data_IF_458991448914
#
_entry.id   IF_458991448914
#
_cell.length_a   1.000
_cell.length_b   1.000
_cell.length_c   1.000
_cell.angle_alpha   90.00
_cell.angle_beta   90.00
_cell.angle_gamma   90.00
#
_symmetry.space_group_name_H-M   'P 1'
#
loop_
_entity.id
_entity.type
_entity.pdbx_description
1 polymer ?
#
# COMPACT_ATOMS: atom_id res chain seq x y z
N UNK A 1 -17.68 -43.75 -28.54
CA UNK A 1 -16.91 -44.27 -29.99
C UNK A 1 -17.77 -43.14 -31.02
N UNK A 2 -16.79 -42.19 -31.58
CA UNK A 2 -16.40 -41.29 -32.93
C UNK A 2 -15.62 -40.15 -32.68
N UNK A 3 -14.80 -40.75 -33.79
CA UNK A 3 -13.17 -39.77 -33.50
C UNK A 3 -13.29 -38.77 -34.19
N UNK A 4 -13.25 -37.27 -33.53
CA UNK A 4 -12.28 -36.39 -35.05
C UNK A 4 -11.90 -35.29 -33.97
N UNK A 5 -10.06 -35.57 -33.57
CA UNK A 5 -9.48 -35.14 -34.61
C UNK A 5 -8.79 -33.50 -35.41
N UNK A 6 -8.21 -32.99 -34.79
CA UNK A 6 -7.24 -32.15 -35.04
C UNK A 6 -7.32 -30.68 -36.23
N UNK A 7 -7.31 -29.61 -35.35
CA UNK A 7 -6.33 -29.06 -36.59
C UNK A 7 -5.47 -27.78 -36.00
N UNK A 8 -4.40 -27.97 -35.97
CA UNK A 8 -3.27 -26.94 -35.29
C UNK A 8 -2.91 -25.85 -36.24
N UNK A 9 -3.03 -24.68 -36.65
CA UNK A 9 -2.53 -23.18 -37.38
C UNK A 9 -1.48 -22.57 -36.37
N UNK A 10 -0.26 -22.90 -37.20
CA UNK A 10 0.82 -21.79 -36.42
C UNK A 10 0.49 -20.68 -37.61
N UNK A 11 0.99 -19.35 -37.27
CA UNK A 11 1.48 -18.73 -38.23
C UNK A 11 2.38 -17.69 -37.49
N UNK A 12 3.71 -17.68 -38.33
CA UNK A 12 4.79 -17.26 -37.33
C UNK A 12 5.17 -15.87 -38.08
N UNK A 13 5.58 -14.53 -38.62
CA UNK A 13 5.59 -13.67 -39.06
C UNK A 13 6.85 -12.67 -38.62
N UNK A 14 8.28 -12.71 -38.80
CA UNK A 14 9.39 -12.10 -38.17
C UNK A 14 8.58 -10.71 -39.83
N UNK A 15 9.29 -9.15 -38.62
CA UNK A 15 9.43 -8.51 -39.75
C UNK A 15 10.71 -7.40 -39.30
N UNK A 16 11.92 -7.62 -39.55
CA UNK A 16 13.44 -6.62 -38.81
C UNK A 16 12.63 -5.28 -39.75
N UNK A 17 13.55 -4.30 -38.93
CA UNK A 17 14.26 -2.94 -39.38
C UNK A 17 15.17 -2.74 -38.84
N UNK A 18 16.65 -2.48 -39.81
CA UNK A 18 17.61 -1.70 -38.57
C UNK A 18 17.77 -0.52 -39.85
N UNK A 19 18.25 0.05 -39.51
CA UNK A 19 19.06 1.71 -39.93
C UNK A 19 19.13 2.61 -38.73
N UNK A 20 19.99 3.57 -38.54
CA UNK A 20 20.94 3.90 -38.97
C UNK A 20 21.78 5.67 -38.80
N UNK A 21 23.12 5.59 -38.97
CA UNK A 21 23.35 7.08 -38.63
C UNK A 21 24.27 6.94 -37.83
N UNK A 22 25.68 7.19 -37.47
CA UNK A 22 26.26 7.78 -37.95
C UNK A 22 26.41 9.76 -37.57
N UNK A 23 27.07 10.18 -37.27
CA UNK A 23 28.59 10.52 -37.16
C UNK A 23 29.01 11.93 -36.90
N UNK A 24 30.14 11.86 -36.47
CA UNK A 24 31.04 12.97 -36.58
C UNK A 24 30.51 14.04 -35.38
N UNK A 25 31.58 15.38 -34.43
CA UNK A 25 32.63 15.09 -34.50
C UNK A 25 32.71 17.10 -34.08
N UNK A 26 34.36 16.82 -33.09
CA UNK A 26 34.70 18.32 -32.56
C UNK A 26 34.31 18.82 -31.41
N UNK A 27 34.98 19.35 -29.88
CA UNK A 27 36.46 19.42 -30.07
C UNK A 27 36.46 19.58 -28.74
N UNK A 28 37.62 19.52 -28.17
CA UNK A 28 38.27 19.71 -27.21
C UNK A 28 38.67 21.15 -27.54
N UNK A 29 39.51 22.03 -26.09
CA UNK A 29 39.57 21.90 -25.02
C UNK A 29 39.60 23.39 -24.88
N UNK A 30 39.37 23.94 -23.73
CA UNK A 30 40.71 24.91 -22.76
C UNK A 30 40.44 25.08 -21.29
N UNK A 31 41.63 25.41 -20.70
CA UNK A 31 41.62 25.19 -19.29
C UNK A 31 42.28 27.24 -19.14
N UNK A 32 41.38 27.36 -17.99
CA UNK A 32 42.13 28.20 -17.20
C UNK A 32 41.58 28.54 -15.61
N UNK A 33 42.64 27.83 -14.51
CA UNK A 33 42.71 28.58 -13.33
C UNK A 33 43.86 29.51 -13.44
N UNK A 34 43.89 30.97 -12.75
CA UNK A 34 44.53 31.46 -12.00
C UNK A 34 43.65 31.93 -10.81
N UNK A 35 43.56 31.91 -9.83
CA UNK A 35 44.71 32.20 -8.64
C UNK A 35 44.18 31.84 -7.28
N UNK A 36 45.40 31.10 -6.26
CA UNK A 36 45.08 31.66 -4.78
C UNK A 36 45.40 33.07 -4.16
N UNK A 37 44.01 33.99 -3.78
CA UNK A 37 45.15 34.65 -2.69
C UNK A 37 43.63 35.06 -1.96
N UNK A 38 43.95 34.65 -0.57
CA UNK A 38 43.70 35.64 0.79
C UNK A 38 42.09 36.15 1.03
N UNK A 39 41.48 36.06 1.74
CA UNK A 39 41.34 36.34 2.83
C UNK A 39 40.23 35.54 4.05
N UNK A 40 41.21 35.51 5.37
CA UNK A 40 40.39 35.80 6.68
C UNK A 40 39.71 34.10 7.28
N UNK A 41 40.62 33.74 8.18
CA UNK A 41 39.86 32.67 9.19
C UNK A 41 38.89 33.59 9.84
N UNK A 42 38.17 33.41 10.45
CA UNK A 42 37.85 33.43 11.50
C UNK A 42 37.38 32.28 12.28
N UNK A 43 37.93 32.92 13.80
CA UNK A 43 36.85 32.51 14.97
C UNK A 43 37.12 30.79 15.27
N UNK A 44 38.04 30.33 16.42
CA UNK A 44 37.44 29.26 17.29
C UNK A 44 36.15 28.89 17.59
N UNK A 45 35.11 28.52 17.09
CA UNK A 45 33.91 28.18 17.17
C UNK A 45 34.27 26.91 18.19
N UNK A 46 34.60 26.96 19.29
CA UNK A 46 34.57 25.58 20.16
C UNK A 46 32.84 25.08 20.04
N UNK A 47 33.10 24.07 18.89
CA UNK A 47 31.93 22.98 18.65
C UNK A 47 32.09 22.13 20.18
N UNK A 48 30.86 22.46 20.42
CA UNK A 48 30.18 21.80 21.78
C UNK A 48 30.44 20.37 21.03
N UNK A 49 30.61 19.15 21.90
CA UNK A 49 30.58 18.07 21.18
C UNK A 49 28.98 17.49 21.13
N UNK A 50 28.51 17.36 19.46
CA UNK A 50 27.65 16.96 19.28
C UNK A 50 27.75 15.48 19.93
N UNK A 51 26.48 15.65 20.35
CA UNK A 51 26.24 13.89 21.46
C UNK A 51 25.73 13.39 19.60
N UNK A 52 26.99 11.97 19.49
CA UNK A 52 26.64 10.90 19.13
C UNK A 52 25.72 11.49 18.54
N UNK A 53 25.11 10.76 16.79
CA UNK A 53 24.12 10.85 16.57
C UNK A 53 23.98 9.65 17.08
N UNK A 54 23.28 8.74 17.82
CA UNK A 54 23.00 7.32 17.61
C UNK A 54 22.51 7.08 16.13
N UNK A 55 22.87 6.42 15.60
CA UNK A 55 22.13 6.08 14.34
C UNK A 55 21.49 4.97 14.65
N UNK A 56 19.94 5.80 14.80
CA UNK A 56 18.31 5.42 15.37
C UNK A 56 18.10 4.55 13.94
N UNK A 57 18.03 3.05 14.24
CA UNK A 57 17.93 2.41 12.97
C UNK A 57 16.53 2.87 12.58
N UNK A 58 16.45 2.79 11.46
CA UNK A 58 15.28 3.13 10.92
C UNK A 58 13.94 2.34 10.99
N UNK A 59 12.98 2.60 11.10
CA UNK A 59 11.79 1.78 11.11
C UNK A 59 11.25 1.17 9.93
N UNK A 60 10.34 0.32 9.51
CA UNK A 60 9.70 -0.51 8.93
C UNK A 60 8.26 0.26 8.95
N UNK A 61 8.02 -0.16 7.52
CA UNK A 61 6.15 0.15 7.36
C UNK A 61 6.14 -0.97 6.61
N UNK A 62 5.03 -1.94 6.39
CA UNK A 62 4.13 -2.24 5.75
C UNK A 62 3.36 -1.46 5.70
N UNK A 63 2.38 -1.18 4.15
CA UNK A 63 0.81 -0.66 3.93
C UNK A 63 0.84 -0.81 2.74
N UNK A 64 -0.31 0.04 2.53
CA UNK A 64 -1.47 0.54 1.45
C UNK A 64 -1.13 1.83 1.19
N UNK A 65 -0.81 2.40 0.38
CA UNK A 65 -0.31 4.10 0.03
C UNK A 65 -1.98 4.51 -0.67
N UNK A 66 -2.47 5.27 0.51
CA UNK A 66 -3.44 6.21 0.61
C UNK A 66 -3.39 7.62 0.48
N UNK A 67 -4.57 8.27 0.65
CA UNK A 67 -4.60 9.40 0.73
C UNK A 67 -5.93 10.19 2.10
N UNK A 68 -5.46 10.91 2.49
CA UNK A 68 -6.08 12.11 3.49
C UNK A 68 -6.43 13.20 2.44
N UNK A 69 -7.64 14.04 3.35
CA UNK A 69 -7.42 15.65 2.73
C UNK A 69 -8.83 16.43 4.14
N UNK A 70 -8.92 17.39 3.16
CA UNK A 70 -10.17 18.33 4.07
C UNK A 70 -11.25 18.47 2.84
N UNK A 71 -12.14 17.81 3.42
CA UNK A 71 -13.47 18.19 2.67
C UNK A 71 -14.21 19.28 2.80
N UNK A 72 -14.72 19.64 1.72
CA UNK A 72 -15.14 21.35 1.50
C UNK A 72 -16.58 21.01 0.90
N UNK A 73 -17.66 20.94 1.87
CA UNK A 73 -18.99 20.80 1.54
C UNK A 73 -19.33 22.13 0.83
N UNK A 74 -20.11 21.69 -0.31
CA UNK A 74 -20.61 22.69 -1.17
C UNK A 74 -21.59 22.44 -2.43
N UNK A 75 -21.76 22.49 -3.15
CA UNK A 75 -22.63 22.08 -4.18
C UNK A 75 -21.89 20.67 -5.07
N UNK A 76 -20.45 20.93 -4.88
CA UNK A 76 -19.91 20.24 -5.63
C UNK A 76 -18.54 19.82 -4.38
N UNK A 77 -18.98 18.22 -3.39
CA UNK A 77 -18.05 18.24 -2.27
C UNK A 77 -16.37 18.02 -2.81
N UNK A 78 -15.41 18.80 -2.82
CA UNK A 78 -14.08 18.49 -3.11
C UNK A 78 -13.71 18.34 -1.78
N UNK A 79 -12.13 17.40 -2.23
CA UNK A 79 -11.29 17.28 -1.45
C UNK A 79 -10.02 18.53 -1.44
N UNK A 80 -9.73 19.05 -0.48
CA UNK A 80 -8.60 19.82 -0.18
C UNK A 80 -7.57 19.68 0.53
N UNK A 81 -6.21 20.05 0.48
CA UNK A 81 -4.92 19.61 1.50
C UNK A 81 -4.50 18.21 1.10
N UNK A 82 -4.81 17.86 0.14
CA UNK A 82 -4.56 16.30 0.11
C UNK A 82 -3.16 16.20 0.38
N UNK A 83 -3.26 14.97 1.23
CA UNK A 83 -1.79 14.20 1.69
C UNK A 83 -1.59 12.96 2.00
N UNK A 84 -0.45 12.24 1.24
CA UNK A 84 -0.94 10.61 0.86
C UNK A 84 -0.60 10.14 2.57
N UNK A 85 -0.77 8.96 2.70
CA UNK A 85 -1.04 8.20 3.69
C UNK A 85 -0.06 6.83 3.58
N UNK A 86 0.57 6.09 4.56
CA UNK A 86 0.84 4.90 4.39
C UNK A 86 -0.01 3.98 5.37
N UNK A 87 -1.33 3.30 5.14
CA UNK A 87 -2.41 2.86 5.50
C UNK A 87 -3.33 4.19 5.62
N UNK A 88 -3.55 3.97 7.33
CA UNK A 88 -4.04 5.23 7.82
C UNK A 88 -3.46 6.15 8.52
N UNK A 89 -1.90 5.86 8.69
CA UNK A 89 -1.09 7.12 9.12
C UNK A 89 -0.31 8.19 8.15
N UNK A 90 -0.58 9.29 8.55
CA UNK A 90 -0.20 10.58 7.42
C UNK A 90 1.53 10.17 7.12
N UNK A 91 1.79 10.83 6.23
CA UNK A 91 3.15 10.98 5.98
C UNK A 91 3.83 11.87 5.31
N UNK A 92 5.11 12.29 5.19
CA UNK A 92 5.59 13.60 4.79
C UNK A 92 5.45 13.20 3.11
N UNK A 93 5.34 14.38 2.27
CA UNK A 93 5.69 14.21 1.20
C UNK A 93 7.14 14.40 0.86
N UNK A 94 7.72 13.10 -0.04
CA UNK A 94 8.69 12.81 -0.55
C UNK A 94 9.46 13.73 -1.36
N UNK A 95 10.63 14.15 -1.88
CA UNK A 95 11.22 14.94 -2.63
C UNK A 95 10.99 14.25 -4.35
N UNK A 96 10.18 14.86 -5.46
CA UNK A 96 9.58 14.77 -6.56
C UNK A 96 8.34 13.59 -6.11
N UNK A 97 7.08 13.20 -5.05
CA UNK A 97 6.67 12.87 -4.90
C UNK A 97 6.25 11.10 -5.27
N UNK A 98 7.15 10.16 -5.24
CA UNK A 98 7.45 8.98 -5.25
C UNK A 98 5.49 8.42 -4.75
N UNK A 99 4.84 8.95 -3.74
CA UNK A 99 3.85 8.06 -3.30
C UNK A 99 2.90 8.43 -3.99
N UNK A 100 2.64 9.56 -4.75
CA UNK A 100 2.00 9.69 -5.80
C UNK A 100 2.02 8.45 -6.67
N UNK A 101 2.51 7.98 -7.04
CA UNK A 101 2.94 7.19 -8.13
C UNK A 101 2.49 5.30 -7.78
N UNK A 102 2.56 5.59 -6.38
CA UNK A 102 2.72 4.35 -5.73
C UNK A 102 0.52 4.25 -5.17
N UNK A 103 -0.43 5.45 -5.58
CA UNK A 103 -1.50 4.96 -4.99
C UNK A 103 -2.29 4.03 -4.87
N UNK A 104 -2.73 3.47 -4.04
CA UNK A 104 -3.19 2.10 -3.77
C UNK A 104 -2.46 0.84 -4.17
N UNK A 105 -1.61 1.14 -4.04
CA UNK A 105 -0.79 -0.37 -3.93
C UNK A 105 0.01 -0.43 -2.53
N UNK A 106 -0.07 -1.51 -2.65
CA UNK A 106 1.01 -1.80 -1.05
C UNK A 106 2.42 -1.54 -1.62
N UNK A 107 3.04 -1.26 -0.15
CA UNK A 107 4.44 -0.75 -0.02
C UNK A 107 4.91 -1.04 1.22
N UNK A 108 7.07 -1.37 1.15
CA UNK A 108 7.37 -1.13 2.09
C UNK A 108 8.25 0.22 1.93
N UNK A 109 7.76 0.93 3.17
CA UNK A 109 8.76 2.22 3.67
C UNK A 109 9.39 1.78 4.47
N UNK A 110 10.72 2.55 4.85
CA UNK A 110 11.51 2.83 6.01
C UNK A 110 11.62 4.14 6.17
N UNK A 111 11.57 4.83 7.39
CA UNK A 111 11.73 6.25 7.85
C UNK A 111 11.68 5.96 9.28
N UNK A 112 10.86 6.64 10.29
CA UNK A 112 11.22 7.00 11.72
C UNK A 112 9.01 7.19 11.82
N UNK A 113 9.07 6.61 13.09
CA UNK A 113 7.27 6.89 13.78
C UNK A 113 7.90 7.79 15.10
N UNK A 114 6.88 8.59 15.01
CA UNK A 114 7.35 9.81 15.82
C UNK A 114 8.04 11.30 15.32
N UNK A 115 8.48 10.91 14.07
CA UNK A 115 8.83 12.69 14.00
C UNK A 115 7.49 13.46 13.68
N UNK A 116 7.98 15.10 14.47
CA UNK A 116 6.85 16.37 14.45
C UNK A 116 6.32 16.24 13.42
N UNK A 117 4.88 15.99 13.97
CA UNK A 117 3.88 16.41 12.65
C UNK A 117 4.42 17.70 11.88
N UNK A 118 4.64 18.13 10.62
CA UNK A 118 4.84 19.27 10.69
C UNK A 118 3.39 20.56 10.33
N UNK A 119 3.75 21.44 11.41
CA UNK A 119 2.99 22.14 11.71
C UNK A 119 1.61 22.58 10.82
N UNK A 120 0.54 22.61 11.61
CA UNK A 120 -1.50 22.33 10.67
C UNK A 120 -1.39 23.19 9.40
N UNK A 121 -1.72 22.53 8.63
CA UNK A 121 -2.66 23.02 7.31
C UNK A 121 -2.78 24.46 7.79
N UNK A 122 -2.60 25.14 7.27
CA UNK A 122 -3.42 26.79 6.93
C UNK A 122 -4.59 26.17 7.04
N UNK A 123 -5.74 26.54 7.80
CA UNK A 123 -6.88 26.61 7.64
C UNK A 123 -7.57 26.68 6.69
N UNK A 124 -8.32 25.66 5.82
CA UNK A 124 -9.33 25.64 5.05
C UNK A 124 -10.30 26.93 5.41
N UNK A 125 -10.41 27.81 4.52
CA UNK A 125 -11.33 29.25 4.74
C UNK A 125 -12.82 28.43 4.38
N UNK A 126 -12.75 28.19 5.29
CA UNK A 126 -14.95 27.91 5.99
C UNK A 126 -14.47 26.98 6.81
N UNK A 127 -16.24 26.48 7.12
CA UNK A 127 -16.00 25.35 8.48
C UNK A 127 -15.47 24.28 7.84
N UNK A 128 -14.49 23.60 8.81
CA UNK A 128 -14.02 22.21 8.54
C UNK A 128 -15.22 21.04 8.86
N UNK A 129 -15.67 20.30 7.78
CA UNK A 129 -16.52 19.50 8.00
C UNK A 129 -16.21 17.57 7.25
N UNK A 130 -16.36 17.08 8.25
CA UNK A 130 -15.88 16.37 8.18
C UNK A 130 -17.36 15.77 6.66
N UNK A 131 -16.73 14.98 5.00
CA UNK A 131 -17.80 14.64 4.17
C UNK A 131 -19.09 13.82 4.94
N UNK A 132 -20.26 14.16 5.39
CA UNK A 132 -21.13 12.95 5.43
C UNK A 132 -21.84 12.87 4.65
N UNK A 133 -20.96 12.23 3.08
CA UNK A 133 -21.92 11.17 2.22
C UNK A 133 -21.75 10.71 3.66
N UNK A 134 -23.49 10.13 3.64
CA UNK A 134 -24.52 8.92 4.27
C UNK A 134 -24.03 8.04 4.30
N UNK A 135 -23.03 7.64 5.84
CA UNK A 135 -22.49 6.99 5.68
C UNK A 135 -23.14 5.73 6.76
N UNK A 136 -23.90 4.64 5.77
CA UNK A 136 -24.75 3.64 6.31
C UNK A 136 -23.64 2.31 7.34
N UNK A 137 -22.55 2.27 7.64
CA UNK A 137 -21.71 1.80 8.47
C UNK A 137 -20.65 2.65 9.56
N UNK A 138 -20.49 2.43 10.62
CA UNK A 138 -19.30 3.21 11.31
C UNK A 138 -18.05 3.22 11.15
N UNK A 139 -17.87 1.63 10.09
CA UNK A 139 -16.50 1.68 9.93
C UNK A 139 -16.21 2.18 8.45
N UNK A 140 -16.96 2.66 7.69
CA UNK A 140 -17.19 3.19 6.21
C UNK A 140 -16.11 4.98 6.77
N UNK A 141 -15.25 5.29 6.15
CA UNK A 141 -14.31 6.26 6.39
C UNK A 141 -14.44 6.95 4.63
N UNK A 142 -15.01 7.90 4.55
CA UNK A 142 -14.82 8.94 3.15
C UNK A 142 -13.56 9.23 2.99
N UNK A 143 -12.64 9.26 2.20
CA UNK A 143 -11.63 9.73 1.95
C UNK A 143 -11.36 10.58 0.35
N UNK A 144 -10.33 10.82 -0.50
CA UNK A 144 -10.28 11.17 -1.51
C UNK A 144 -10.51 10.20 -2.67
N UNK A 145 -10.16 9.09 -2.52
CA UNK A 145 -10.46 8.19 -3.32
C UNK A 145 -11.41 7.18 -3.00
N UNK A 146 -12.69 7.90 -2.59
CA UNK A 146 -13.80 7.13 -2.28
C UNK A 146 -13.99 6.60 -0.76
N UNK A 147 -14.79 5.50 -0.63
CA UNK A 147 -14.75 4.83 1.07
C UNK A 147 -13.70 3.74 0.78
N UNK A 148 -12.95 3.87 1.98
CA UNK A 148 -12.27 2.94 3.01
C UNK A 148 -13.04 2.07 3.78
N UNK A 149 -13.10 0.99 4.21
CA UNK A 149 -13.33 0.29 5.18
C UNK A 149 -12.51 0.20 6.23
N UNK A 150 -13.00 0.56 7.65
CA UNK A 150 -11.81 0.32 8.81
C UNK A 150 -11.97 -1.00 9.62
N UNK A 151 -11.37 -1.88 9.08
CA UNK A 151 -10.99 -3.10 9.73
C UNK A 151 -10.64 -3.73 10.95
N UNK A 152 -10.19 -2.04 11.72
CA UNK A 152 -9.91 -2.45 12.97
C UNK A 152 -8.03 -2.65 12.93
N UNK A 153 -7.75 -2.59 11.91
CA UNK A 153 -5.84 -2.66 11.76
C UNK A 153 -5.17 -1.61 11.85
N UNK A 154 -6.09 -0.04 12.73
CA UNK A 154 -5.39 1.40 12.45
C UNK A 154 -4.49 1.08 13.62
N UNK A 155 -3.05 1.59 13.57
CA UNK A 155 -1.71 1.98 14.64
C UNK A 155 -2.66 3.04 15.16
N UNK A 156 -1.99 3.53 16.42
CA UNK A 156 -2.44 4.48 16.94
C UNK A 156 -0.89 5.33 16.99
N UNK A 157 -0.77 5.50 15.66
CA UNK A 157 0.69 6.16 14.99
C UNK A 157 0.23 7.75 14.32
N UNK A 158 0.31 8.80 14.76
CA UNK A 158 -0.11 10.14 14.93
C UNK A 158 0.46 10.64 12.99
N UNK A 159 2.19 9.93 12.84
CA UNK A 159 2.44 10.31 11.84
C UNK A 159 4.12 9.53 11.30
N UNK A 160 4.31 9.58 10.10
CA UNK A 160 5.10 8.72 9.75
C UNK A 160 6.22 9.07 8.74
N UNK A 161 7.42 9.79 9.06
CA UNK A 161 8.63 10.18 8.34
C UNK A 161 9.22 9.55 7.18
N UNK A 162 8.60 9.64 6.07
CA UNK A 162 9.21 8.30 4.87
C UNK A 162 10.92 8.87 4.64
N UNK A 163 11.46 8.10 4.78
CA UNK A 163 12.83 8.50 4.05
C UNK A 163 13.27 7.76 3.03
N UNK A 164 12.59 6.25 2.76
CA UNK A 164 12.24 5.56 1.36
C UNK A 164 10.85 4.68 1.34
N UNK A 165 10.57 4.45 0.46
CA UNK A 165 9.39 3.66 -0.36
C UNK A 165 9.92 3.07 -1.67
N UNK A 166 9.07 1.73 -1.73
CA UNK A 166 9.02 0.90 -3.10
C UNK A 166 7.61 0.07 -2.72
N UNK A 167 7.38 -0.15 -3.77
CA UNK A 167 6.30 -0.99 -4.07
C UNK A 167 6.70 -2.65 -3.32
N UNK A 168 5.41 -3.10 -2.63
CA UNK A 168 5.71 -4.59 -1.99
C UNK A 168 5.59 -6.00 -3.33
N UNK A 169 7.14 -5.81 -3.87
CA UNK A 169 6.77 -6.70 -5.41
C UNK A 169 6.73 -8.70 -4.01
N UNK A 170 6.81 -8.45 -3.25
CA UNK A 170 7.08 -9.71 -2.24
C UNK A 170 5.63 -10.12 -1.85
N UNK A 171 4.35 -9.48 -2.36
CA UNK A 171 2.67 -9.48 -2.15
C UNK A 171 2.11 -10.26 -3.29
N UNK A 172 2.16 -10.85 -3.49
CA UNK A 172 1.10 -11.39 -4.92
C UNK A 172 -0.26 -12.49 -4.44
N UNK A 173 -0.86 -12.24 -5.62
CA UNK A 173 -2.29 -11.91 -5.41
C UNK A 173 -3.43 -12.63 -6.87
N UNK A 174 -3.76 -13.75 -6.98
CA UNK A 174 -4.00 -14.09 -8.10
C UNK A 174 -5.20 -15.34 -8.11
N UNK A 175 -6.18 -15.34 -9.07
CA UNK A 175 -7.28 -15.78 -8.86
C UNK A 175 -7.20 -17.78 -9.82
N UNK A 176 -7.43 -18.32 -8.85
CA UNK A 176 -6.65 -20.15 -9.18
C UNK A 176 -8.31 -20.22 -9.45
N UNK A 177 -9.16 -20.28 -10.31
CA UNK A 177 -10.60 -20.77 -10.63
C UNK A 177 -11.94 -19.92 -9.34
N UNK A 178 -12.07 -20.63 -8.41
CA UNK A 178 -13.21 -20.31 -7.47
C UNK A 178 -12.03 -19.68 -6.04
N UNK A 179 -10.85 -19.46 -6.06
CA UNK A 179 -9.54 -19.41 -5.19
C UNK A 179 -9.02 -18.21 -5.41
N UNK A 180 -8.67 -17.18 -4.44
CA UNK A 180 -7.66 -16.82 -4.38
C UNK A 180 -6.46 -16.84 -3.68
N UNK A 181 -5.29 -17.18 -4.63
CA UNK A 181 -3.87 -17.30 -4.07
C UNK A 181 -3.18 -16.26 -3.60
N UNK A 182 -2.68 -16.14 -2.29
CA UNK A 182 -2.06 -14.92 -1.79
C UNK A 182 -0.80 -15.24 -1.79
N UNK A 183 0.24 -14.95 -2.07
CA UNK A 183 2.01 -15.29 -2.02
C UNK A 183 2.43 -14.15 -1.29
N UNK A 184 2.87 -14.44 -0.28
CA UNK A 184 3.90 -13.20 0.57
C UNK A 184 5.24 -13.94 0.79
N UNK A 185 6.01 -13.49 0.63
CA UNK A 185 7.56 -13.18 0.88
C UNK A 185 7.99 -12.12 2.08
N UNK A 186 8.30 -12.93 2.84
CA UNK A 186 9.27 -11.51 3.74
C UNK A 186 10.29 -10.99 3.53
N UNK A 187 10.07 -9.85 3.13
CA UNK A 187 10.89 -8.56 2.21
C UNK A 187 11.46 -8.08 3.68
N UNK A 188 11.89 -8.56 5.02
CA UNK A 188 12.76 -7.97 5.65
C UNK A 188 14.15 -8.54 6.06
N UNK A 189 14.87 -7.54 6.66
CA UNK A 189 16.56 -8.98 7.07
C UNK A 189 16.14 -9.07 8.17
N UNK A 190 14.76 -9.46 8.60
CA UNK A 190 14.95 -10.11 9.95
C UNK A 190 13.27 -10.96 9.85
N UNK A 191 13.20 -11.91 11.08
CA UNK A 191 12.21 -12.71 11.04
C UNK A 191 10.74 -11.99 11.22
N UNK A 192 9.78 -12.34 10.93
CA UNK A 192 8.16 -11.84 11.36
C UNK A 192 7.59 -13.10 11.98
N UNK A 193 7.22 -12.72 13.27
CA UNK A 193 6.60 -13.02 14.10
C UNK A 193 4.76 -13.07 14.10
N UNK A 194 4.38 -14.38 14.24
CA UNK A 194 2.58 -14.41 14.35
C UNK A 194 1.87 -13.84 13.17
N UNK A 195 2.61 -13.94 12.26
CA UNK A 195 2.06 -13.58 10.92
C UNK A 195 0.90 -14.42 10.40
N UNK A 196 -0.64 -13.96 10.36
CA UNK A 196 -1.75 -13.98 10.31
C UNK A 196 -2.07 -13.20 8.74
N UNK A 197 -3.37 -13.84 8.00
CA UNK A 197 -3.97 -13.18 6.68
C UNK A 197 -5.22 -13.47 6.91
N UNK A 198 -5.67 -12.19 6.74
CA UNK A 198 -7.42 -12.40 6.77
C UNK A 198 -7.95 -12.06 5.13
N UNK A 199 -9.07 -12.35 5.00
CA UNK A 199 -9.71 -11.96 3.90
C UNK A 199 -11.12 -11.42 4.19
N UNK A 200 -12.01 -10.34 3.73
CA UNK A 200 -12.81 -9.79 4.19
C UNK A 200 -13.47 -9.89 3.09
N UNK A 201 -14.70 -10.21 3.35
CA UNK A 201 -15.75 -10.51 2.34
C UNK A 201 -17.02 -8.82 2.12
N UNK A 202 -17.85 -8.95 1.30
CA UNK A 202 -18.70 -7.90 1.08
C UNK A 202 -19.90 -8.47 0.35
N UNK A 203 -21.07 -8.41 0.46
CA UNK A 203 -22.48 -8.52 0.47
C UNK A 203 -22.25 -8.44 -1.32
N UNK A 204 -22.75 -9.23 -1.80
CA UNK A 204 -23.36 -9.10 -3.30
C UNK A 204 -24.55 -8.80 -4.23
N UNK A 205 -25.52 -8.74 -3.27
CA UNK A 205 -27.08 -8.61 -3.46
C UNK A 205 -27.75 -8.36 -2.26
N UNK A 206 -27.26 -7.95 -1.18
CA UNK A 206 -27.82 -7.36 -0.42
C UNK A 206 -27.28 -5.88 0.80
N UNK A 207 -28.01 -6.31 2.16
CA UNK A 207 -26.92 -5.29 2.92
C UNK A 207 -25.88 -5.66 3.45
N UNK A 208 -24.02 -4.87 3.54
CA UNK A 208 -23.17 -4.88 3.65
C UNK A 208 -23.08 -5.75 5.22
N UNK A 209 -22.33 -7.14 4.85
CA UNK A 209 -22.31 -7.85 5.90
C UNK A 209 -20.39 -7.80 6.12
N UNK A 210 -20.10 -8.39 7.54
CA UNK A 210 -19.06 -8.55 8.25
C UNK A 210 -18.12 -9.93 7.85
N UNK A 211 -18.67 -10.60 6.58
CA UNK A 211 -17.75 -11.86 6.41
C UNK A 211 -16.41 -11.64 6.41
N UNK A 212 -15.53 -12.43 7.19
CA UNK A 212 -14.01 -12.76 6.98
C UNK A 212 -13.82 -13.83 6.96
N UNK A 213 -12.38 -14.87 6.67
CA UNK A 213 -12.16 -15.26 6.61
C UNK A 213 -10.54 -15.17 7.28
N UNK A 214 -10.19 -16.50 8.31
CA UNK A 214 -8.34 -16.22 8.95
C UNK A 214 -7.86 -17.02 8.63
N UNK A 215 -6.73 -17.30 8.08
CA UNK A 215 -5.56 -18.22 8.28
C UNK A 215 -5.22 -18.87 9.34
N UNK A 216 -4.48 -19.65 9.62
CA UNK A 216 -4.39 -20.29 10.63
C UNK A 216 -2.76 -19.25 11.05
N UNK A 217 -2.26 -18.42 12.21
CA UNK A 217 -1.07 -17.81 12.46
C UNK A 217 0.03 -18.85 12.08
N UNK A 218 0.91 -18.18 11.40
CA UNK A 218 2.33 -18.40 11.01
C UNK A 218 3.01 -17.94 12.10
N UNK A 219 3.51 -18.81 13.29
CA UNK A 219 4.21 -18.29 14.67
C UNK A 219 5.45 -17.71 14.13
N UNK A 220 6.14 -17.99 12.77
CA UNK A 220 7.34 -17.80 12.46
C UNK A 220 7.98 -17.45 10.94
N UNK A 221 8.04 -16.50 10.41
CA UNK A 221 8.75 -16.08 9.02
C UNK A 221 9.94 -15.61 8.54
N UNK A 222 10.57 -16.60 8.32
CA UNK A 222 12.40 -16.02 8.24
C UNK A 222 12.52 -14.75 7.16
N UNK A 223 13.76 -14.62 6.94
CA UNK A 223 13.85 -13.35 6.10
C UNK A 223 13.80 -13.83 4.68
N UNK A 224 12.90 -13.76 3.73
CA UNK A 224 13.07 -14.27 1.75
C UNK A 224 12.08 -15.62 2.34
N UNK A 225 11.64 -16.03 3.16
CA UNK A 225 10.63 -17.26 3.67
C UNK A 225 9.36 -17.05 3.04
N UNK A 226 8.80 -17.94 2.04
CA UNK A 226 7.75 -17.22 1.76
C UNK A 226 6.42 -18.35 2.19
N UNK A 227 5.18 -17.75 2.17
CA UNK A 227 4.23 -18.24 2.39
C UNK A 227 2.89 -18.28 1.67
N UNK A 228 2.02 -19.24 1.15
CA UNK A 228 1.16 -19.43 0.61
C UNK A 228 -0.33 -19.62 0.94
N UNK A 229 -1.02 -18.35 1.14
CA UNK A 229 -2.43 -19.13 1.59
C UNK A 229 -3.74 -19.13 0.37
N UNK A 230 -4.56 -19.99 0.46
CA UNK A 230 -5.70 -20.05 -0.63
C UNK A 230 -7.01 -19.58 0.35
N UNK A 231 -7.94 -18.66 -0.21
CA UNK A 231 -9.17 -18.03 0.20
C UNK A 231 -10.35 -18.45 -0.79
N UNK A 232 -11.30 -18.71 -0.41
CA UNK A 232 -12.37 -18.72 -1.40
C UNK A 232 -12.59 -17.64 -2.16
N UNK A 233 -13.30 -17.32 -3.47
CA UNK A 233 -13.23 -16.02 -3.99
C UNK A 233 -14.98 -15.50 -3.28
N UNK A 234 -16.01 -16.30 -3.07
CA UNK A 234 -16.94 -16.23 -2.37
C UNK A 234 -17.05 -17.12 -1.19
N UNK A 235 -17.39 -16.23 0.01
CA UNK A 235 -17.62 -17.05 1.74
C UNK A 235 -19.39 -16.79 1.51
N UNK A 236 -20.01 -17.55 2.06
CA UNK A 236 -21.29 -17.42 2.98
C UNK A 236 -21.30 -16.93 4.28
N UNK A 237 -22.41 -16.41 4.76
CA UNK A 237 -22.35 -16.12 6.36
C UNK A 237 -22.41 -17.30 7.06
N UNK A 238 -21.93 -17.76 7.64
CA UNK A 238 -22.41 -19.05 8.78
C UNK A 238 -23.26 -18.85 9.42
N UNK A 239 -24.20 -17.66 9.82
CA UNK A 239 -25.41 -17.28 10.83
C UNK A 239 -26.17 -16.51 9.88
N UNK A 240 -27.21 -17.11 8.92
CA UNK A 240 -28.14 -16.35 7.88
C UNK A 240 -29.34 -15.73 9.07
N UNK A 241 -29.37 -14.54 9.54
CA UNK A 241 -30.48 -14.11 10.16
C UNK A 241 -31.74 -14.39 9.68
N UNK A 242 -33.10 -14.45 9.99
CA UNK A 242 -33.96 -14.73 10.01
C UNK A 242 -34.77 -13.69 8.49
N UNK A 243 -34.77 -15.32 7.55
CA UNK A 243 -34.91 -15.15 6.09
C UNK A 243 -35.74 -14.46 5.53
N UNK A 244 -35.37 -12.97 4.77
CA UNK A 244 -36.26 -12.53 4.06
C UNK A 244 -35.76 -12.41 2.26
N UNK A 245 -34.40 -13.25 1.90
CA UNK A 245 -34.09 -13.04 0.73
C UNK A 245 -33.28 -14.38 0.45
N UNK A 246 -33.46 -15.19 -0.69
CA UNK A 246 -33.29 -15.93 -1.53
C UNK A 246 -31.69 -16.30 -1.12
N UNK A 247 -31.42 -17.66 -1.75
CA UNK A 247 -29.59 -17.89 -1.71
C UNK A 247 -28.49 -17.16 -1.79
N UNK A 248 -28.55 -16.20 -2.93
CA UNK A 248 -27.97 -15.36 -3.30
C UNK A 248 -27.66 -14.24 -2.77
N UNK A 249 -28.63 -13.99 -1.57
CA UNK A 249 -28.46 -12.91 -0.21
C UNK A 249 -27.29 -12.97 0.37
N UNK A 250 -26.81 -14.34 0.93
CA UNK A 250 -25.62 -14.67 1.17
C UNK A 250 -24.69 -14.56 0.41
N UNK A 251 -24.50 -14.49 -0.97
CA UNK A 251 -22.90 -14.47 -0.88
C UNK A 251 -22.20 -13.57 -0.53
N UNK A 252 -20.98 -13.50 -0.50
CA UNK A 252 -20.31 -12.38 0.10
C UNK A 252 -18.94 -12.58 -0.87
N UNK A 253 -18.36 -11.51 -1.49
CA UNK A 253 -16.92 -11.44 -2.71
C UNK A 253 -16.13 -10.90 -1.74
N UNK A 254 -15.29 -11.35 -1.86
CA UNK A 254 -13.43 -11.35 -1.15
C UNK A 254 -13.41 -9.63 -1.66
N UNK A 255 -13.45 -8.85 -0.59
CA UNK A 255 -13.34 -7.57 -0.96
C UNK A 255 -11.82 -6.65 -0.55
N UNK A 256 -11.70 -7.22 0.11
CA UNK A 256 -9.61 -6.93 1.12
C UNK A 256 -9.23 -8.02 1.55
N UNK A 257 -8.02 -7.75 1.39
CA UNK A 257 -7.01 -8.85 2.08
C UNK A 257 -6.02 -7.75 3.08
N UNK A 258 -6.54 -8.10 4.56
CA UNK A 258 -5.74 -7.48 5.45
C UNK A 258 -4.50 -8.96 6.37
N UNK A 259 -3.19 -8.22 5.80
CA UNK A 259 -2.14 -8.66 6.52
C UNK A 259 -1.45 -8.30 8.10
N UNK A 260 -1.63 -9.33 9.14
CA UNK A 260 -1.42 -8.95 10.49
C UNK A 260 -0.14 -9.66 10.80
N UNK A 261 0.99 -8.93 11.26
CA UNK A 261 2.47 -9.78 12.46
C UNK A 261 2.27 -9.16 13.97
N UNK A 262 2.44 -10.12 14.58
CA UNK A 262 2.24 -10.22 16.46
C UNK A 262 3.59 -9.44 16.89
N UNK A 263 4.32 -9.81 16.20
CA UNK A 263 5.80 -9.42 16.18
C UNK A 263 6.98 -9.48 14.82
N UNK A 264 8.14 -8.66 15.66
CA UNK A 264 9.46 -9.00 14.73
C UNK A 264 10.83 -8.72 15.44
N UNK A 265 11.54 -9.74 14.77
CA UNK A 265 12.96 -9.81 15.34
C UNK A 265 13.71 -8.84 14.61
N UNK A 266 13.23 -7.37 15.14
CA UNK A 266 14.05 -6.01 14.22
C UNK A 266 15.30 -5.86 14.73
N UNK A 267 16.37 -5.10 14.14
CA UNK A 267 17.38 -4.48 14.56
C UNK A 267 17.19 -3.77 16.43
N UNK A 268 17.99 -3.35 16.88
CA UNK A 268 18.20 -2.26 18.29
C UNK A 268 17.80 -1.26 17.87
N UNK A 269 16.13 -0.90 18.43
CA UNK A 269 16.32 0.23 17.99
C UNK A 269 14.64 0.78 17.07
N UNK A 270 14.79 -0.57 16.22
CA UNK A 270 13.88 -0.29 14.89
C UNK A 270 12.74 -0.85 14.97
N UNK A 271 11.43 -0.55 14.81
CA UNK A 271 9.97 -0.83 14.83
C UNK A 271 9.84 -1.40 13.63
N UNK A 272 8.57 -2.54 13.34
CA UNK A 272 8.07 -2.69 12.59
C UNK A 272 6.43 -2.34 12.73
N UNK A 273 5.77 -1.63 11.60
CA UNK A 273 4.66 -0.76 11.45
C UNK A 273 4.21 -1.60 10.79
N UNK A 274 2.69 -1.98 10.56
CA UNK A 274 1.68 -3.28 9.58
C UNK A 274 0.63 -2.39 9.50
N UNK A 275 0.08 -2.28 8.79
CA UNK A 275 -0.97 -1.52 8.06
C UNK A 275 -1.60 -1.79 6.77
N UNK A 276 -1.02 -3.05 6.09
CA UNK A 276 -1.57 -3.39 5.10
C UNK A 276 -3.18 -4.04 4.76
N UNK A 277 -3.79 -3.20 4.78
CA UNK A 277 -5.25 -3.73 4.50
C UNK A 277 -5.47 -2.77 2.38
N UNK A 278 -5.61 -3.96 2.20
CA UNK A 278 -5.75 -4.22 1.08
C UNK A 278 -6.76 -4.33 0.01
N UNK A 279 -7.28 -3.14 -0.81
CA UNK A 279 -8.56 -3.65 -1.21
C UNK A 279 -8.18 -4.52 -2.79
N UNK A 280 -8.81 -4.91 -2.84
CA UNK A 280 -8.85 -6.43 -3.56
C UNK A 280 -9.32 -5.94 -4.87
N UNK A 281 -10.03 -4.92 -5.47
CA UNK A 281 -10.28 -4.04 -6.58
C UNK A 281 -9.11 -3.50 -6.99
N UNK A 282 -8.10 -3.10 -6.27
CA UNK A 282 -6.75 -2.44 -6.94
C UNK A 282 -5.73 -3.46 -7.28
N UNK A 283 -6.00 -4.56 -7.24
CA UNK A 283 -5.13 -5.31 -7.78
C UNK A 283 -5.18 -5.80 -8.92
N UNK A 284 -4.02 -5.27 -9.83
CA UNK A 284 -3.87 -5.50 -11.09
C UNK A 284 -4.56 -7.08 -11.98
N UNK A 285 -5.36 -7.02 -12.86
CA UNK A 285 -5.65 -8.41 -13.51
C UNK A 285 -6.52 -9.24 -12.39
N UNK A 286 -6.83 -8.45 -11.48
CA UNK A 286 -7.99 -9.27 -10.22
C UNK A 286 -9.11 -9.14 -10.61
N UNK A 287 -10.05 -10.00 -11.64
CA UNK A 287 -11.39 -9.74 -11.88
C UNK A 287 -12.13 -9.98 -10.95
N UNK A 288 -13.07 -10.45 -9.65
CA UNK A 288 -13.65 -10.57 -9.13
C UNK A 288 -14.91 -9.66 -9.37
N UNK A 289 -15.98 -10.39 -9.15
CA UNK A 289 -17.46 -10.40 -9.51
C UNK A 289 -18.45 -11.18 -9.03
N UNK A 290 -19.65 -10.43 -8.70
CA UNK A 290 -20.77 -11.47 -8.18
C UNK A 290 -21.10 -12.27 -9.17
N UNK A 291 -21.68 -13.74 -8.64
CA UNK A 291 -22.71 -14.21 -9.76
C UNK A 291 -23.74 -13.56 -10.35
N UNK A 292 -23.77 -14.06 -11.55
CA UNK A 292 -25.47 -13.37 -11.56
C UNK A 292 -26.95 -13.88 -11.05
N UNK A 293 -27.73 -13.42 -10.92
CA UNK A 293 -28.82 -13.54 -10.12
C UNK A 293 -29.79 -14.58 -10.84
#
# INVERSE_FOLDING_TARGET
MRHRALDSALLISMACACTGGETSELSSPDPSSPDPSSLEQPKDSQTKPQADAQDTAADYFLAVVGQTGVCIEGSEDRWTALRPTLGWTPTDELEGDPLAALLDRPVLARGSADALVPQELPPADGPERICQNMQMRSDWVAGPRGFLVDHGTRLDLEHFSVASVRPLDELSIRREGQELVVEFENPLPFALEDLGMRVHYEGCYGKPGSTSLDTEVLARLEPGARVERRFPVLAEQDHPGPRKAGPSARQHLASALVIAVGGAETPAGAQLHVDLDLPLRSVDGLALACPER
#
